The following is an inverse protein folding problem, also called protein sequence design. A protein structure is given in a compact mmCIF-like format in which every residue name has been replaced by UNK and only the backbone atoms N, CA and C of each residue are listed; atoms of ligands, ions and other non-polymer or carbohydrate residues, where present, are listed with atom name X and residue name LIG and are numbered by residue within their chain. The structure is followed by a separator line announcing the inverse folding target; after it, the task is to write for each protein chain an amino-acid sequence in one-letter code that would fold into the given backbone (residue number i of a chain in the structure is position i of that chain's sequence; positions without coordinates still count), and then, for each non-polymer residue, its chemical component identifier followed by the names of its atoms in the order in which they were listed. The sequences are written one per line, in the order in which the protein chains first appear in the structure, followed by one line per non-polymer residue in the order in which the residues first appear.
data_IF_424082168547
#
_entry.id   IF_424082168547
#
_cell.length_a   1.000
_cell.length_b   1.000
_cell.length_c   1.000
_cell.angle_alpha   90.00
_cell.angle_beta   90.00
_cell.angle_gamma   90.00
#
_symmetry.space_group_name_H-M   'P 1'
#
loop_
_entity.id
_entity.type
_entity.pdbx_description
1 polymer ?
#
# COMPACT_ATOMS: atom_id res chain seq x y z
N UNK A 1 -20.64 47.64 59.18
CA UNK A 1 -21.15 47.16 58.20
C UNK A 1 -19.95 45.97 58.26
N UNK A 2 -20.32 44.92 58.83
CA UNK A 2 -19.99 43.26 58.18
C UNK A 2 -18.15 43.30 58.11
N UNK A 3 -17.98 43.06 59.58
CA UNK A 3 -17.00 41.92 59.89
C UNK A 3 -17.33 40.05 59.70
N UNK A 4 -16.66 39.75 58.60
CA UNK A 4 -16.61 38.02 58.68
C UNK A 4 -15.64 37.62 58.44
N UNK A 5 -15.11 36.65 58.90
CA UNK A 5 -13.56 35.44 59.09
C UNK A 5 -14.18 34.77 57.50
N UNK A 6 -12.87 34.31 57.10
CA UNK A 6 -12.64 32.97 56.26
C UNK A 6 -11.42 32.51 56.79
N UNK A 7 -11.67 31.06 57.62
CA UNK A 7 -10.77 29.94 58.29
C UNK A 7 -9.89 30.05 56.99
N UNK A 8 -8.42 29.30 57.35
CA UNK A 8 -8.03 27.84 56.94
C UNK A 8 -8.33 26.89 56.46
N UNK A 9 -7.35 26.84 55.13
CA UNK A 9 -6.44 25.24 55.42
C UNK A 9 -7.27 24.46 54.64
N UNK A 10 -6.81 23.94 53.45
CA UNK A 10 -6.38 22.68 53.00
C UNK A 10 -5.78 21.99 51.75
N UNK A 11 -4.37 22.26 51.57
CA UNK A 11 -3.73 21.83 50.56
C UNK A 11 -4.18 20.30 49.75
N UNK A 12 -4.67 19.94 49.06
CA UNK A 12 -4.74 18.48 48.42
C UNK A 12 -3.95 18.72 47.27
N UNK A 13 -2.91 18.07 46.89
CA UNK A 13 -1.99 17.50 46.16
C UNK A 13 -3.02 16.38 45.93
N UNK A 14 -3.76 16.21 44.61
CA UNK A 14 -4.17 15.11 44.01
C UNK A 14 -3.75 14.69 43.21
N UNK A 15 -2.45 13.51 43.19
CA UNK A 15 -1.67 12.86 42.47
C UNK A 15 -2.14 12.40 40.92
N UNK A 16 -1.50 12.62 40.38
CA UNK A 16 -1.82 11.96 39.28
C UNK A 16 -2.69 10.46 39.24
N UNK A 17 -3.60 10.49 38.23
CA UNK A 17 -3.97 9.07 37.74
C UNK A 17 -3.29 8.69 37.01
N UNK A 18 -2.46 7.20 36.85
CA UNK A 18 -2.43 6.83 35.62
C UNK A 18 -3.69 5.70 35.26
N UNK A 19 -3.96 6.74 34.06
CA UNK A 19 -5.16 5.61 33.34
C UNK A 19 -4.55 4.27 32.97
N UNK A 20 -5.20 3.41 33.48
CA UNK A 20 -4.78 1.83 33.20
C UNK A 20 -5.87 2.04 31.89
N UNK A 21 -4.95 1.91 30.79
CA UNK A 21 -5.57 1.50 29.77
C UNK A 21 -5.70 0.23 30.31
N UNK A 22 -6.77 -0.96 29.65
CA UNK A 22 -7.18 -2.23 29.45
C UNK A 22 -6.03 -2.37 28.86
N UNK A 23 -5.51 -3.77 29.23
CA UNK A 23 -4.94 -4.46 28.17
C UNK A 23 -5.50 -5.42 27.19
N UNK A 24 -5.97 -4.90 26.18
CA UNK A 24 -6.37 -5.67 24.80
C UNK A 24 -5.90 -6.96 24.87
N UNK A 25 -6.87 -7.85 25.19
CA UNK A 25 -7.16 -9.26 24.99
C UNK A 25 -6.20 -9.66 23.33
N UNK A 26 -5.07 -10.04 23.30
CA UNK A 26 -4.22 -11.09 22.79
C UNK A 26 -4.82 -12.68 22.16
N UNK A 27 -5.89 -12.75 21.41
CA UNK A 27 -6.02 -14.06 20.53
C UNK A 27 -5.54 -14.26 20.43
N UNK A 28 -4.53 -14.82 20.49
CA UNK A 28 -3.41 -16.13 19.33
C UNK A 28 -4.51 -16.85 18.72
N UNK A 29 -4.05 -16.66 17.31
CA UNK A 29 -4.45 -18.31 16.96
C UNK A 29 -3.96 -19.24 16.14
N UNK A 30 -3.22 -20.43 16.55
CA UNK A 30 -3.25 -21.47 15.19
C UNK A 30 -2.39 -21.84 14.23
N UNK A 31 -1.72 -23.02 14.35
CA UNK A 31 -0.97 -23.84 13.85
C UNK A 31 -1.51 -24.32 12.73
N UNK A 32 -1.06 -24.19 11.64
CA UNK A 32 -2.18 -25.44 10.45
C UNK A 32 -1.57 -24.54 9.40
N UNK A 33 -1.16 -25.04 7.89
CA UNK A 33 -1.00 -26.34 7.33
C UNK A 33 -0.42 -26.03 6.03
N UNK A 34 0.32 -27.18 5.43
CA UNK A 34 0.82 -26.84 4.19
C UNK A 34 0.38 -27.29 3.15
N UNK A 35 0.87 -26.17 2.36
CA UNK A 35 0.03 -26.14 0.23
C UNK A 35 -0.01 -24.78 -0.08
N UNK A 36 1.12 -25.02 -1.37
CA UNK A 36 1.10 -24.07 -2.39
C UNK A 36 1.82 -22.73 -2.94
N UNK A 37 2.58 -22.91 -3.78
CA UNK A 37 3.52 -21.92 -3.91
C UNK A 37 2.44 -20.55 -4.80
N UNK A 38 2.74 -19.68 -4.38
CA UNK A 38 1.46 -18.38 -5.47
C UNK A 38 1.67 -17.28 -4.94
N UNK A 39 2.72 -16.71 -5.06
CA UNK A 39 2.99 -14.76 -5.29
C UNK A 39 2.73 -14.49 -4.39
N UNK A 40 3.14 -14.26 -3.00
CA UNK A 40 2.45 -13.86 -1.92
C UNK A 40 3.41 -13.49 -0.23
N UNK A 41 4.75 -12.96 -0.89
CA UNK A 41 5.24 -12.14 0.14
C UNK A 41 4.80 -11.43 1.35
N UNK A 42 3.70 -12.19 1.84
CA UNK A 42 2.74 -11.47 3.02
C UNK A 42 3.33 -11.94 4.20
N UNK A 43 4.34 -12.27 4.12
CA UNK A 43 4.71 -12.51 5.51
C UNK A 43 5.85 -11.53 6.64
N UNK A 44 6.28 -10.65 5.40
CA UNK A 44 6.68 -9.21 5.70
C UNK A 44 5.79 -8.06 6.24
N UNK A 45 4.47 -8.08 5.69
CA UNK A 45 4.08 -6.75 5.75
C UNK A 45 3.52 -6.27 7.23
N UNK A 46 3.16 -5.17 7.67
CA UNK A 46 2.50 -4.75 8.76
C UNK A 46 1.03 -4.88 8.74
N UNK A 47 0.82 -5.46 9.76
CA UNK A 47 -0.94 -6.18 9.85
C UNK A 47 -1.83 -4.76 9.63
N UNK A 48 -2.48 -4.92 8.14
CA UNK A 48 -3.20 -3.55 8.33
C UNK A 48 -3.11 -3.37 6.79
N UNK A 49 -1.85 -3.73 5.71
CA UNK A 49 -1.82 -3.40 4.63
C UNK A 49 -1.28 -5.13 3.57
N UNK A 50 -1.31 -5.88 4.21
CA UNK A 50 -1.26 -7.13 4.08
C UNK A 50 -2.93 -7.41 3.10
N UNK A 51 -3.90 -6.84 3.90
CA UNK A 51 -5.28 -7.71 3.56
C UNK A 51 -5.47 -6.38 2.04
N UNK A 52 -4.49 -5.35 1.86
CA UNK A 52 -5.19 -4.23 0.49
C UNK A 52 -3.91 -4.87 -0.69
N UNK A 53 -3.48 -6.20 -0.45
CA UNK A 53 -3.03 -7.23 -1.88
C UNK A 53 -1.85 -5.81 -2.50
N UNK A 54 -1.64 -4.58 -1.62
CA UNK A 54 -0.69 -3.73 -2.57
C UNK A 54 0.83 -3.88 -2.87
N UNK A 55 1.69 -4.63 -2.29
CA UNK A 55 2.69 -5.03 -2.32
C UNK A 55 2.72 -4.43 -1.22
N UNK A 56 2.54 -4.23 0.38
CA UNK A 56 3.05 -3.63 1.71
C UNK A 56 3.35 -2.26 1.70
N UNK A 57 2.81 -1.24 0.20
CA UNK A 57 2.73 -0.04 0.23
C UNK A 57 1.58 0.95 1.09
N UNK A 58 2.03 1.92 1.63
CA UNK A 58 1.15 2.57 2.76
C UNK A 58 0.30 3.18 2.00
N UNK A 59 -1.05 3.36 2.47
CA UNK A 59 -1.72 4.10 1.80
C UNK A 59 -1.52 5.70 1.53
N UNK A 60 -2.06 5.66 0.02
CA UNK A 60 -1.57 7.39 -0.21
C UNK A 60 -0.38 7.43 -1.23
N UNK A 61 0.86 6.53 -1.64
CA UNK A 61 1.45 6.09 -2.01
C UNK A 61 0.84 5.11 -2.94
N UNK A 62 0.11 4.37 -2.78
CA UNK A 62 -0.18 2.81 -3.77
C UNK A 62 -1.29 3.90 -4.73
N UNK A 63 -2.20 5.02 -4.11
CA UNK A 63 -3.22 5.61 -5.00
C UNK A 63 -2.06 6.30 -6.31
N UNK A 64 -0.89 6.77 -6.15
CA UNK A 64 -0.39 7.64 -6.95
C UNK A 64 0.04 6.28 -8.23
N UNK A 65 0.10 5.06 -8.15
CA UNK A 65 0.59 4.50 -8.87
C UNK A 65 -0.02 2.77 -9.13
N UNK A 66 -0.08 2.35 -10.15
CA UNK A 66 -0.44 0.93 -10.26
C UNK A 66 0.20 -0.23 -10.31
N UNK A 67 0.11 -0.97 -9.69
CA UNK A 67 0.81 -2.44 -9.23
C UNK A 67 0.38 -3.48 -10.61
N UNK A 68 1.67 -4.67 -10.34
CA UNK A 68 1.03 -5.80 -11.47
C UNK A 68 -0.15 -6.42 -10.19
N UNK A 69 -1.23 -7.05 -11.50
CA UNK A 69 -2.18 -7.47 -10.60
C UNK A 69 -3.87 -6.67 -10.67
N UNK A 70 -3.34 -5.22 -10.98
CA UNK A 70 -4.30 -3.69 -10.47
C UNK A 70 -5.33 -4.21 -11.85
N UNK A 71 -6.24 -3.90 -12.32
CA UNK A 71 -6.73 -3.49 -13.26
C UNK A 71 -6.58 -2.17 -13.67
N UNK A 72 -6.29 -2.19 -14.79
CA UNK A 72 -5.64 -0.71 -15.81
C UNK A 72 -7.10 0.12 -15.89
N UNK A 73 -6.47 1.73 -15.43
CA UNK A 73 -7.77 2.35 -15.24
C UNK A 73 -7.81 3.70 -16.25
N UNK A 74 -8.78 3.44 -17.37
CA UNK A 74 -8.16 4.13 -18.73
C UNK A 74 -8.43 5.73 -17.85
N UNK A 75 -7.35 6.23 -18.73
CA UNK A 75 -7.01 7.71 -18.74
C UNK A 75 -5.78 8.24 -16.92
N UNK A 76 -5.55 7.22 -16.69
CA UNK A 76 -4.34 6.82 -15.83
C UNK A 76 -2.86 7.63 -16.89
N UNK A 77 -2.34 6.62 -17.68
CA UNK A 77 -1.48 6.87 -18.84
C UNK A 77 -1.79 6.88 -19.94
N UNK A 78 -0.58 7.09 -20.71
CA UNK A 78 -1.02 7.64 -22.32
C UNK A 78 -0.32 5.96 -22.74
N UNK A 79 -1.21 5.81 -23.98
CA UNK A 79 -1.06 4.86 -25.13
C UNK A 79 -0.12 4.94 -25.71
N UNK A 80 0.98 3.77 -25.79
CA UNK A 80 2.31 3.62 -25.94
C UNK A 80 2.42 2.56 -26.89
N UNK A 81 2.70 2.87 -28.04
CA UNK A 81 2.70 1.84 -28.69
C UNK A 81 3.69 0.56 -29.09
N UNK A 82 3.67 -0.62 -28.92
CA UNK A 82 5.00 -1.95 -28.95
C UNK A 82 6.22 -1.35 -29.79
N UNK A 83 5.69 -1.01 -31.07
CA UNK A 83 6.51 -1.04 -32.01
C UNK A 83 7.44 1.07 -31.76
N UNK A 84 7.29 1.30 -30.57
CA UNK A 84 7.43 2.60 -30.38
C UNK A 84 8.83 2.40 -29.55
N UNK A 85 8.34 1.41 -28.47
CA UNK A 85 9.43 1.13 -27.48
C UNK A 85 10.81 0.46 -28.30
N UNK A 86 11.92 0.94 -27.27
CA UNK A 86 13.23 0.69 -27.88
C UNK A 86 13.26 -0.51 -27.92
N UNK A 87 14.59 -1.25 -28.94
CA UNK A 87 14.27 -2.56 -29.06
C UNK A 87 15.11 -3.33 -28.14
N UNK A 88 15.78 -2.43 -27.90
CA UNK A 88 16.81 -3.34 -26.13
C UNK A 88 15.94 -3.09 -24.81
N UNK A 89 14.78 -2.65 -24.73
CA UNK A 89 13.94 -2.62 -23.98
C UNK A 89 12.97 -3.66 -24.16
N UNK A 90 12.29 -4.09 -25.14
CA UNK A 90 12.09 -5.35 -25.52
C UNK A 90 12.39 -6.52 -25.66
N UNK A 91 13.79 -6.54 -25.81
CA UNK A 91 14.74 -7.83 -25.60
C UNK A 91 15.06 -7.86 -23.93
N UNK A 92 15.66 -6.70 -23.31
CA UNK A 92 16.20 -7.10 -21.92
C UNK A 92 14.77 -7.37 -20.87
N UNK A 93 13.60 -7.00 -21.19
CA UNK A 93 12.28 -6.85 -20.37
C UNK A 93 11.23 -8.00 -21.02
N UNK A 94 11.88 -8.95 -21.97
CA UNK A 94 10.90 -10.12 -22.65
C UNK A 94 9.63 -9.24 -22.74
N UNK A 95 9.41 -8.10 -23.61
CA UNK A 95 7.90 -7.44 -24.02
C UNK A 95 7.29 -8.23 -24.78
N UNK A 96 5.99 -8.46 -24.30
CA UNK A 96 5.11 -9.25 -25.23
C UNK A 96 4.10 -8.56 -26.29
N UNK A 97 4.77 -8.57 -27.20
CA UNK A 97 3.44 -7.73 -28.37
C UNK A 97 1.84 -7.68 -28.21
N UNK A 98 1.47 -9.39 -27.54
CA UNK A 98 0.32 -9.21 -27.37
C UNK A 98 -0.53 -8.11 -26.25
N UNK A 99 0.36 -7.40 -25.48
CA UNK A 99 -0.03 -6.56 -24.46
C UNK A 99 -0.25 -5.07 -24.80
N UNK A 100 -0.96 -4.56 -24.17
CA UNK A 100 -1.60 -2.99 -24.22
C UNK A 100 -0.50 -2.53 -23.51
N UNK A 101 0.41 -1.18 -24.08
CA UNK A 101 1.70 -0.65 -23.05
C UNK A 101 1.30 0.81 -22.99
N UNK A 102 1.05 1.16 -21.80
CA UNK A 102 1.00 2.67 -21.67
C UNK A 102 2.14 3.76 -20.80
N UNK A 103 2.27 4.46 -20.56
CA UNK A 103 3.51 4.73 -20.24
C UNK A 103 2.72 6.47 -19.61
N UNK A 104 3.56 6.22 -18.12
CA UNK A 104 3.41 6.83 -17.47
C UNK A 104 4.18 7.84 -16.64
N UNK A 105 4.71 9.11 -15.53
CA UNK A 105 5.75 8.90 -14.72
C UNK A 105 6.73 8.30 -14.60
N UNK A 106 7.69 7.83 -15.64
CA UNK A 106 8.49 6.87 -16.00
C UNK A 106 8.55 5.65 -15.84
N UNK A 107 7.30 5.12 -16.15
CA UNK A 107 6.84 3.84 -15.93
C UNK A 107 5.87 3.34 -17.12
N UNK A 108 7.12 2.11 -17.31
CA UNK A 108 6.04 1.35 -18.77
C UNK A 108 4.89 0.73 -18.04
N UNK A 109 3.43 0.50 -18.47
CA UNK A 109 3.09 -0.24 -17.99
C UNK A 109 2.48 -1.96 -19.23
N UNK A 110 2.61 -2.73 -19.09
CA UNK A 110 1.88 -3.73 -19.74
C UNK A 110 0.90 -4.67 -19.24
N UNK A 111 -0.05 -4.37 -20.14
CA UNK A 111 -1.55 -4.94 -19.52
C UNK A 111 -2.42 -5.49 -20.78
N UNK A 112 -2.55 -6.75 -20.19
CA UNK A 112 -3.50 -7.81 -20.97
C UNK A 112 -4.92 -7.17 -21.69
N UNK A 113 -4.84 -7.17 -22.72
CA UNK A 113 -6.25 -6.44 -23.93
C UNK A 113 -7.66 -6.80 -23.29
N UNK A 114 -7.06 -8.31 -22.81
CA UNK A 114 -8.57 -8.92 -22.70
C UNK A 114 -8.96 -8.91 -20.85
N UNK A 115 -8.45 -8.62 -20.39
CA UNK A 115 -8.60 -8.58 -19.00
C UNK A 115 -8.52 -7.48 -18.18
N UNK A 116 -7.90 -6.34 -18.91
CA UNK A 116 -7.79 -5.07 -18.42
C UNK A 116 -6.50 -4.99 -17.24
N UNK A 117 -5.84 -6.10 -16.97
CA UNK A 117 -4.93 -6.62 -15.45
C UNK A 117 -3.41 -5.99 -16.32
N UNK A 118 -2.88 -5.59 -15.12
CA UNK A 118 -1.07 -4.91 -15.29
C UNK A 118 -0.41 -6.45 -15.33
N UNK A 119 -0.12 -6.94 -16.41
CA UNK A 119 0.87 -8.22 -16.04
C UNK A 119 2.66 -7.59 -15.66
N UNK A 120 2.73 -6.07 -15.92
CA UNK A 120 4.51 -5.78 -15.94
C UNK A 120 4.28 -4.51 -15.60
N UNK A 121 5.17 -3.93 -15.03
CA UNK A 121 5.02 -2.79 -14.72
C UNK A 121 7.09 -2.53 -15.00
N UNK A 122 7.61 -1.48 -15.33
CA UNK A 122 9.18 -1.29 -15.49
C UNK A 122 8.97 0.33 -15.62
N UNK A 123 10.40 0.46 -14.47
CA UNK A 123 10.56 1.78 -14.32
C UNK A 123 11.81 2.29 -15.70
N UNK A 124 11.31 3.31 -15.74
CA UNK A 124 12.73 4.26 -16.90
C UNK A 124 12.14 4.89 -17.58
N UNK A 125 12.70 6.64 -17.84
CA UNK A 125 12.30 7.37 -18.95
C UNK A 125 12.84 6.88 -20.42
N UNK A 126 10.98 6.72 -21.05
CA UNK A 126 10.76 6.60 -22.20
C UNK A 126 11.10 8.03 -23.29
N UNK A 127 11.81 8.30 -23.72
CA UNK A 127 12.26 9.05 -24.46
C UNK A 127 12.17 9.62 -25.75
#
# INVERSE_FOLDING_TARGET
MNKLLMLAGASALLAGTPALADPDHGHGHGRGGDRDHGWNDDRGCPPGLAKKHNGCMPPGQYKKRWSRGDRWQSGYGNYYSYNRIPRDWRDRYDLNQNYRYYYNDGYLYGVDPRTSVIQQVIQGLLR
#
